data_IF_455837091056
#
_entry.id   IF_455837091056
#
_cell.length_a   1.000
_cell.length_b   1.000
_cell.length_c   1.000
_cell.angle_alpha   90.00
_cell.angle_beta   90.00
_cell.angle_gamma   90.00
#
_symmetry.space_group_name_H-M   'P 1'
#
loop_
_entity.id
_entity.type
_entity.pdbx_description
1 polymer ?
#
# COMPACT_ATOMS: atom_id res chain seq x y z
N UNK A 1 -8.49 -48.23 -23.99
CA UNK A 1 -7.61 -47.61 -24.49
C UNK A 1 -8.01 -46.13 -23.36
N UNK A 2 -6.90 -45.67 -22.87
CA UNK A 2 -7.19 -44.62 -21.76
C UNK A 2 -6.76 -42.93 -22.54
N UNK A 3 -7.26 -42.76 -22.25
CA UNK A 3 -7.09 -41.45 -22.89
C UNK A 3 -5.95 -40.36 -21.96
N UNK A 4 -5.42 -39.87 -22.39
CA UNK A 4 -4.48 -38.69 -22.04
C UNK A 4 -4.78 -37.77 -21.63
N UNK A 5 -5.33 -37.13 -20.24
CA UNK A 5 -5.52 -35.77 -19.77
C UNK A 5 -4.16 -35.18 -20.20
N UNK A 6 -4.66 -34.03 -21.07
CA UNK A 6 -3.52 -32.96 -21.61
C UNK A 6 -3.05 -32.33 -20.47
N UNK A 7 -1.43 -32.38 -20.30
CA UNK A 7 -1.07 -31.17 -19.42
C UNK A 7 -1.79 -29.37 -19.37
N UNK A 8 -1.83 -29.49 -17.91
CA UNK A 8 -2.86 -28.36 -17.44
C UNK A 8 -1.33 -27.13 -17.84
N UNK A 9 -1.56 -26.60 -18.99
CA UNK A 9 -0.44 -25.10 -19.07
C UNK A 9 -1.17 -24.62 -17.82
N UNK A 10 -0.07 -23.86 -17.05
CA UNK A 10 -0.88 -22.74 -16.27
C UNK A 10 -1.14 -21.61 -16.62
N UNK A 11 -2.92 -21.30 -16.95
CA UNK A 11 -3.71 -20.17 -17.57
C UNK A 11 -2.52 -18.91 -16.95
N UNK A 12 -2.40 -17.91 -17.48
CA UNK A 12 -1.62 -16.44 -16.71
C UNK A 12 -2.85 -15.75 -15.81
N UNK A 13 -2.74 -15.89 -14.77
CA UNK A 13 -4.01 -15.29 -13.76
C UNK A 13 -4.92 -13.95 -15.10
N UNK A 14 -5.96 -14.17 -14.76
CA UNK A 14 -6.57 -12.87 -15.27
C UNK A 14 -6.59 -11.71 -15.11
N UNK A 15 -6.04 -10.69 -15.41
CA UNK A 15 -6.17 -8.95 -15.35
C UNK A 15 -7.07 -8.62 -14.11
N UNK A 16 -7.28 -8.13 -13.22
CA UNK A 16 -8.47 -7.78 -11.82
C UNK A 16 -8.84 -6.89 -12.73
N UNK A 17 -10.36 -6.89 -12.68
CA UNK A 17 -11.28 -6.28 -13.57
C UNK A 17 -11.32 -5.20 -12.63
N UNK A 18 -11.82 -3.55 -12.84
CA UNK A 18 -12.96 -3.05 -11.52
C UNK A 18 -13.99 -3.60 -11.17
N UNK A 19 -14.60 -3.64 -10.18
CA UNK A 19 -15.63 -3.97 -8.88
C UNK A 19 -14.81 -5.08 -8.22
N UNK A 20 -13.94 -6.00 -8.79
CA UNK A 20 -13.05 -7.28 -8.03
C UNK A 20 -12.39 -6.77 -6.75
N UNK A 21 -12.45 -7.99 -6.19
CA UNK A 21 -11.88 -7.63 -5.05
C UNK A 21 -10.18 -8.08 -5.20
N UNK A 22 -9.31 -7.35 -4.32
CA UNK A 22 -7.67 -8.01 -4.68
C UNK A 22 -6.98 -7.73 -3.48
N UNK A 23 -5.90 -8.00 -3.25
CA UNK A 23 -4.61 -7.36 -2.43
C UNK A 23 -3.93 -6.68 -3.13
N UNK A 24 -3.51 -4.93 -2.48
CA UNK A 24 -2.49 -3.90 -3.15
C UNK A 24 -1.67 -3.82 -2.37
N UNK A 25 -1.12 -3.36 -2.60
CA UNK A 25 0.75 -3.09 -1.56
C UNK A 25 0.99 -1.70 -2.21
N UNK A 26 1.50 -0.75 -1.31
CA UNK A 26 2.83 0.13 -1.72
C UNK A 26 4.04 -0.55 -2.98
N UNK A 27 3.88 0.56 -4.14
CA UNK A 27 5.28 -0.32 -4.93
C UNK A 27 6.42 0.01 -4.20
N UNK A 28 6.29 0.92 -3.89
CA UNK A 28 7.83 0.84 -2.52
C UNK A 28 8.03 -0.19 -1.61
N UNK A 29 7.37 -0.93 -1.59
CA UNK A 29 7.36 -1.90 -0.12
C UNK A 29 7.84 -3.47 -1.46
N UNK A 30 7.95 -3.20 -2.24
CA UNK A 30 8.30 -4.20 -3.09
C UNK A 30 9.66 -4.80 -2.68
N UNK A 31 10.04 -6.09 -2.40
CA UNK A 31 11.80 -6.13 -2.48
C UNK A 31 11.70 -7.55 -2.80
N UNK A 32 12.79 -7.42 -3.71
CA UNK A 32 13.26 -8.46 -4.80
C UNK A 32 14.09 -9.68 -3.96
N UNK A 33 13.28 -10.46 -3.64
CA UNK A 33 14.25 -11.92 -3.16
C UNK A 33 14.99 -12.72 -4.05
N UNK A 34 16.49 -12.66 -4.12
CA UNK A 34 17.04 -13.35 -5.00
C UNK A 34 17.07 -14.73 -4.91
N UNK A 35 16.93 -15.25 -3.59
CA UNK A 35 16.35 -16.95 -2.89
C UNK A 35 15.66 -17.65 -3.76
N UNK A 36 13.98 -16.74 -4.02
CA UNK A 36 13.13 -17.31 -4.53
C UNK A 36 13.10 -16.75 -6.45
N UNK A 37 13.89 -15.68 -6.61
CA UNK A 37 13.55 -15.15 -7.40
C UNK A 37 11.85 -14.27 -7.71
N UNK A 38 11.51 -14.07 -6.61
CA UNK A 38 10.15 -13.36 -6.51
C UNK A 38 10.44 -11.79 -6.25
N UNK A 39 9.41 -11.07 -6.15
CA UNK A 39 9.03 -9.96 -5.46
C UNK A 39 8.24 -10.62 -4.18
N UNK A 40 8.40 -9.86 -3.19
CA UNK A 40 8.07 -9.97 -1.60
C UNK A 40 7.87 -8.64 -1.23
N UNK A 41 6.66 -8.18 -0.20
CA UNK A 41 5.78 -7.29 0.47
C UNK A 41 5.28 -7.91 1.40
N UNK A 42 6.15 -6.95 2.48
CA UNK A 42 5.89 -7.36 4.18
C UNK A 42 4.07 -7.19 4.42
N UNK A 43 3.66 -6.31 3.43
CA UNK A 43 1.96 -6.07 3.72
C UNK A 43 0.95 -6.29 2.71
N UNK A 44 0.11 -7.02 2.61
CA UNK A 44 -0.96 -7.15 1.52
C UNK A 44 -1.98 -6.28 2.49
N UNK A 45 -3.02 -5.53 1.42
CA UNK A 45 -4.13 -4.86 1.68
C UNK A 45 -5.22 -5.56 0.73
N UNK A 46 -6.68 -6.02 1.43
CA UNK A 46 -7.58 -6.19 1.17
C UNK A 46 -8.32 -5.24 0.53
N UNK A 47 -8.47 -5.28 -0.57
CA UNK A 47 -9.72 -3.59 -1.50
C UNK A 47 -10.58 -4.54 -2.52
N UNK A 48 -11.45 -3.43 -2.74
CA UNK A 48 -12.05 -3.91 -4.23
C UNK A 48 -11.13 -2.62 -5.41
N UNK A 49 -11.16 -3.38 -6.27
CA UNK A 49 -10.21 -2.15 -7.02
C UNK A 49 -11.39 -1.57 -7.84
N UNK A 50 -11.35 -0.05 -8.04
CA UNK A 50 -12.46 0.85 -8.29
C UNK A 50 -12.01 1.81 -9.37
N UNK A 51 -10.85 1.82 -9.67
CA UNK A 51 -10.68 2.62 -10.75
C UNK A 51 -8.49 2.42 -11.16
N UNK A 52 -8.74 2.78 -11.92
CA UNK A 52 -7.19 3.03 -12.43
C UNK A 52 -6.83 4.43 -12.52
N UNK A 53 -5.54 5.19 -12.17
CA UNK A 53 -5.25 6.38 -12.35
C UNK A 53 -3.26 6.00 -12.75
N UNK A 54 -3.14 6.82 -14.16
CA UNK A 54 -2.17 6.83 -14.89
C UNK A 54 -1.50 5.22 -14.89
N UNK A 55 -1.63 4.44 -14.67
CA UNK A 55 -1.61 2.45 -14.90
C UNK A 55 -1.54 2.50 -12.96
N UNK A 56 -1.75 2.93 -11.81
CA UNK A 56 -1.68 2.76 -11.04
C UNK A 56 -3.52 2.08 -9.99
N UNK A 57 -3.37 1.20 -9.45
CA UNK A 57 -4.58 1.01 -8.96
C UNK A 57 -5.21 1.51 -7.83
N UNK A 58 -6.27 2.10 -8.01
CA UNK A 58 -7.41 2.59 -7.05
C UNK A 58 -8.32 2.01 -6.32
N UNK A 59 -8.01 1.62 -4.91
CA UNK A 59 -9.00 0.77 -4.09
C UNK A 59 -9.93 1.34 -2.93
N UNK A 60 -11.03 0.67 -2.66
CA UNK A 60 -11.57 0.80 -2.34
C UNK A 60 -11.53 -0.02 -0.71
N UNK A 61 -10.89 0.39 0.07
CA UNK A 61 -11.31 -0.57 1.61
C UNK A 61 -12.06 0.03 2.54
N UNK A 62 -12.26 -1.29 3.44
CA UNK A 62 -12.82 -0.65 4.57
C UNK A 62 -11.81 -0.08 5.74
N UNK A 63 -12.40 0.30 7.13
CA UNK A 63 -11.71 1.17 7.90
C UNK A 63 -10.38 -0.03 8.85
N UNK A 64 -11.17 -1.04 9.06
CA UNK A 64 -9.63 -1.68 9.63
C UNK A 64 -8.18 -1.52 8.48
N UNK A 65 -8.91 -2.20 7.19
CA UNK A 65 -7.82 -2.02 6.55
C UNK A 65 -6.78 -0.40 6.56
N UNK A 66 -7.68 0.42 6.09
CA UNK A 66 -7.17 1.53 5.96
C UNK A 66 -6.80 1.99 7.32
N UNK A 67 -6.77 1.72 8.99
CA UNK A 67 -6.24 1.49 9.96
C UNK A 67 -4.27 0.97 9.76
N UNK A 68 -4.78 -0.42 8.69
CA UNK A 68 -3.41 -1.26 8.78
C UNK A 68 -2.80 -0.76 7.98
N UNK A 69 -2.58 0.26 6.70
CA UNK A 69 -2.36 1.42 5.43
C UNK A 69 -1.38 2.23 6.81
N UNK A 70 -2.34 2.89 7.35
CA UNK A 70 -1.78 3.83 8.61
C UNK A 70 -0.77 3.34 9.29
N UNK A 71 -0.89 2.49 9.88
CA UNK A 71 0.06 2.07 11.05
C UNK A 71 1.54 1.23 9.90
N UNK A 72 1.22 0.63 8.88
CA UNK A 72 2.13 0.07 7.79
C UNK A 72 3.20 1.43 7.49
N UNK A 73 2.43 2.20 7.68
CA UNK A 73 3.29 3.73 7.31
C UNK A 73 3.89 3.90 7.82
N UNK A 74 3.48 4.30 9.42
CA UNK A 74 4.03 4.35 10.68
C UNK A 74 5.41 3.44 10.84
N UNK A 75 5.76 2.23 10.54
CA UNK A 75 6.04 0.89 10.82
C UNK A 75 7.45 1.66 9.65
N UNK A 76 6.95 1.99 8.80
CA UNK A 76 7.86 2.70 7.02
C UNK A 76 9.02 4.14 7.83
N UNK A 77 7.98 4.75 8.22
CA UNK A 77 8.56 6.27 8.77
C UNK A 77 9.18 5.92 10.34
N UNK A 78 9.21 4.70 11.32
CA UNK A 78 10.20 4.31 12.09
C UNK A 78 11.52 3.52 11.51
N UNK A 79 11.16 2.90 10.29
CA UNK A 79 12.82 2.33 10.02
C UNK A 79 13.54 3.29 8.91
N UNK A 80 13.07 4.12 8.39
CA UNK A 80 13.62 5.60 7.90
C UNK A 80 14.18 6.24 8.59
N UNK A 81 13.50 6.60 10.52
CA UNK A 81 14.20 7.22 11.32
C UNK A 81 15.35 6.88 11.41
N UNK A 82 14.90 5.48 11.98
CA UNK A 82 16.09 4.52 11.97
C UNK A 82 17.42 4.27 11.57
N UNK A 83 17.25 4.63 10.27
CA UNK A 83 18.26 5.07 8.61
C UNK A 83 18.71 5.93 8.90
N UNK A 84 18.07 7.27 8.78
CA UNK A 84 18.57 8.76 8.85
C UNK A 84 19.46 8.70 9.69
N UNK A 85 19.00 8.43 11.51
CA UNK A 85 19.33 8.69 12.60
C UNK A 85 21.04 8.47 12.98
N UNK A 86 21.38 6.75 11.99
CA UNK A 86 22.31 5.95 11.91
C UNK A 86 22.93 6.82 11.05
N UNK A 87 22.66 7.56 10.37
CA UNK A 87 23.58 8.67 9.20
C UNK A 87 23.75 9.48 9.78
N UNK A 88 23.45 10.30 10.80
CA UNK A 88 23.97 10.97 11.50
C UNK A 88 22.94 12.38 11.50
N UNK A 89 21.54 12.19 11.00
CA UNK A 89 20.90 13.42 11.04
C UNK A 89 20.30 13.22 12.24
N UNK A 90 19.91 14.89 12.49
CA UNK A 90 19.47 14.94 13.59
C UNK A 90 18.57 16.17 13.59
N UNK A 91 16.80 16.40 14.74
CA UNK A 91 16.45 17.48 14.58
C UNK A 91 15.53 18.00 13.57
N UNK A 92 15.65 19.20 12.99
CA UNK A 92 15.36 19.67 11.85
C UNK A 92 15.67 19.01 10.56
N UNK A 93 17.03 18.64 10.29
CA UNK A 93 17.51 18.28 9.03
C UNK A 93 16.83 16.63 9.22
N UNK A 94 16.59 16.05 10.14
CA UNK A 94 15.89 14.67 10.58
C UNK A 94 14.56 14.79 9.87
N UNK A 95 14.09 15.61 10.35
CA UNK A 95 12.65 15.40 10.03
C UNK A 95 12.28 16.05 8.96
N UNK A 96 13.09 16.81 8.20
CA UNK A 96 12.53 17.38 6.70
C UNK A 96 13.01 16.24 5.91
N UNK A 97 14.15 15.47 6.10
CA UNK A 97 14.44 13.88 4.98
C UNK A 97 13.41 13.23 5.20
N UNK A 98 12.74 12.92 6.23
CA UNK A 98 12.07 11.56 7.10
C UNK A 98 10.69 11.88 6.40
N UNK A 99 10.39 13.42 6.39
CA UNK A 99 8.62 13.72 5.38
C UNK A 99 9.27 13.69 3.99
N UNK A 100 10.15 13.97 3.53
CA UNK A 100 10.60 13.39 1.61
C UNK A 100 10.73 12.19 1.44
N UNK A 101 11.24 11.28 2.30
CA UNK A 101 11.19 9.78 1.91
C UNK A 101 10.09 9.32 2.50
N UNK A 102 9.78 9.16 3.61
CA UNK A 102 8.24 8.86 3.95
C UNK A 102 7.20 9.63 4.59
N UNK A 103 6.16 10.24 3.88
CA UNK A 103 6.21 11.51 4.35
C UNK A 103 4.66 11.16 5.69
N UNK A 104 4.24 11.80 6.54
CA UNK A 104 3.23 11.36 7.03
C UNK A 104 1.88 11.51 7.08
N UNK A 105 1.04 10.14 7.51
CA UNK A 105 -0.28 9.58 7.04
C UNK A 105 -1.07 9.45 8.74
N UNK A 106 -1.66 10.12 8.92
CA UNK A 106 -2.39 9.97 10.79
C UNK A 106 -3.68 10.05 10.49
N UNK A 107 -4.62 9.93 11.16
CA UNK A 107 -6.21 10.13 11.80
C UNK A 107 -6.48 11.71 11.98
N UNK A 108 -7.02 12.06 11.43
CA UNK A 108 -7.96 13.34 11.84
C UNK A 108 -9.04 13.10 12.08
N UNK A 109 -9.79 12.31 13.14
CA UNK A 109 -11.40 12.11 13.58
C UNK A 109 -11.43 10.86 12.36
N UNK A 110 -12.07 10.91 11.48
CA UNK A 110 -12.75 10.13 10.69
C UNK A 110 -11.98 10.03 9.37
N UNK A 111 -11.15 11.15 9.15
CA UNK A 111 -10.28 11.32 7.69
C UNK A 111 -9.12 10.75 8.35
N UNK A 112 -8.51 10.51 7.08
CA UNK A 112 -6.90 10.45 6.79
C UNK A 112 -6.21 11.20 6.45
N UNK A 113 -5.12 12.11 6.94
CA UNK A 113 -4.51 13.28 6.63
C UNK A 113 -3.33 12.63 5.90
N UNK A 114 -2.58 12.80 4.68
CA UNK A 114 -1.46 12.15 4.12
C UNK A 114 -0.72 13.88 3.87
N UNK A 115 0.48 14.42 4.29
CA UNK A 115 1.03 15.39 4.00
C UNK A 115 2.38 15.33 3.42
N UNK A 116 2.29 15.86 2.28
CA UNK A 116 3.37 15.61 1.18
C UNK A 116 3.72 16.85 0.87
N UNK A 117 3.30 17.68 1.65
CA UNK A 117 3.59 19.58 1.36
C UNK A 117 5.40 19.48 1.35
N UNK A 118 6.19 18.67 1.78
CA UNK A 118 7.56 18.36 1.39
C UNK A 118 8.30 18.49 0.53
N UNK A 119 7.49 16.97 -0.88
CA UNK A 119 7.58 17.02 -1.98
C UNK A 119 6.88 17.78 -2.75
N UNK A 120 5.43 18.09 -2.52
CA UNK A 120 4.61 19.04 -3.77
C UNK A 120 4.75 20.65 -3.65
N UNK A 121 4.93 21.37 -2.19
CA UNK A 121 4.83 22.00 -1.79
C UNK A 121 3.02 22.40 -1.08
N UNK A 122 2.72 23.61 -0.37
CA UNK A 122 1.95 23.80 0.17
C UNK A 122 0.61 23.79 -0.13
N UNK A 123 0.51 23.93 -1.55
CA UNK A 123 -0.51 24.38 -2.49
C UNK A 123 -0.90 22.59 -2.75
N UNK A 124 -0.30 22.01 -3.05
CA UNK A 124 -1.05 20.89 -3.41
C UNK A 124 -0.82 19.59 -2.43
N UNK A 125 0.49 19.28 -1.43
CA UNK A 125 0.76 18.83 -0.10
C UNK A 125 0.13 17.99 0.20
N UNK A 126 -0.94 18.47 1.09
CA UNK A 126 -1.72 18.08 1.51
C UNK A 126 -3.01 17.46 1.15
N UNK A 127 -3.32 16.25 1.48
CA UNK A 127 -4.30 15.51 1.03
C UNK A 127 -5.27 15.08 2.19
N UNK A 128 -6.42 14.76 2.05
CA UNK A 128 -7.61 14.12 2.79
C UNK A 128 -8.41 13.42 1.79
N UNK A 129 -8.71 12.09 3.15
CA UNK A 129 -9.20 10.62 2.40
C UNK A 129 -9.89 10.75 3.73
N UNK A 130 -11.62 10.93 2.98
CA UNK A 130 -12.65 11.00 3.99
C UNK A 130 -13.34 9.93 3.71
N UNK A 131 -13.75 8.83 4.32
CA UNK A 131 -14.66 7.48 3.99
C UNK A 131 -16.25 8.10 3.28
N UNK A 132 -16.73 7.29 2.56
CA UNK A 132 -17.59 7.20 1.65
C UNK A 132 -18.85 7.30 2.73
N UNK A 133 -20.14 7.45 2.31
CA UNK A 133 -21.66 7.09 2.55
C UNK A 133 -21.45 5.49 2.87
N UNK A 134 -20.70 4.62 2.40
CA UNK A 134 -20.56 3.33 3.31
C UNK A 134 -19.54 2.84 4.43
N UNK A 135 -18.64 4.48 4.37
CA UNK A 135 -17.91 4.20 5.52
C UNK A 135 -16.00 3.39 4.85
N UNK A 136 -16.30 3.60 3.63
CA UNK A 136 -15.06 2.62 3.09
C UNK A 136 -14.40 3.95 2.44
N UNK A 137 -12.86 3.96 2.77
CA UNK A 137 -11.28 4.50 2.14
C UNK A 137 -11.88 4.33 0.57
N UNK A 138 -11.38 5.72 -0.11
CA UNK A 138 -10.31 5.52 -1.06
C UNK A 138 -9.24 5.80 -1.06
N UNK A 139 -8.36 4.74 -1.15
CA UNK A 139 -6.65 4.51 -1.45
C UNK A 139 -6.18 4.70 -2.65
N UNK A 140 -5.93 5.85 -3.24
CA UNK A 140 -5.89 6.25 -4.89
C UNK A 140 -4.29 6.31 -4.87
N UNK A 141 -4.21 6.02 -6.77
CA UNK A 141 -2.66 6.38 -7.05
C UNK A 141 -2.25 7.43 -7.18
N UNK A 142 -2.79 8.63 -6.58
CA UNK A 142 -2.70 10.46 -6.58
C UNK A 142 -1.24 10.49 -6.46
N UNK A 143 -0.22 10.34 -5.57
CA UNK A 143 1.25 10.47 -4.74
C UNK A 143 2.03 8.78 -4.25
N UNK A 144 1.32 8.15 -3.99
CA UNK A 144 1.26 7.02 -3.88
C UNK A 144 0.85 5.60 -4.37
N UNK A 145 1.70 4.98 -5.35
CA UNK A 145 1.65 4.08 -6.48
C UNK A 145 1.47 2.47 -5.82
N UNK A 146 0.13 3.02 -5.56
CA UNK A 146 -0.55 1.33 -4.97
C UNK A 146 -0.35 0.02 -6.52
N UNK A 147 -0.44 -0.85 -5.88
CA UNK A 147 0.16 -2.20 -7.24
C UNK A 147 -1.25 -3.21 -6.67
N UNK A 148 -1.46 -3.72 -7.57
CA UNK A 148 -2.04 -5.13 -7.18
C UNK A 148 -1.22 -6.35 -6.74
N UNK A 149 -0.77 -7.15 -5.89
CA UNK A 149 -0.07 -8.01 -5.55
C UNK A 149 -0.72 -9.37 -5.68
N UNK A 150 0.19 -10.59 -5.78
CA UNK A 150 -0.28 -11.70 -5.64
C UNK A 150 -0.50 -12.37 -3.54
N UNK A 151 -1.30 -12.19 -3.03
CA UNK A 151 -1.42 -12.72 -1.48
C UNK A 151 -0.31 -13.54 -1.22
N UNK A 152 -0.36 -14.53 -2.10
CA UNK A 152 1.54 -15.40 -1.31
C UNK A 152 2.58 -14.54 -1.61
N UNK A 153 2.42 -13.50 -2.32
CA UNK A 153 4.27 -12.79 -2.45
C UNK A 153 4.33 -11.65 -0.97
N UNK A 154 2.70 -11.43 -0.16
CA UNK A 154 3.03 -11.54 0.94
C UNK A 154 3.60 -11.72 2.47
N UNK A 155 4.13 -11.12 3.18
CA UNK A 155 4.74 -11.82 4.25
C UNK A 155 3.38 -11.90 5.50
N UNK A 156 2.36 -11.19 5.08
CA UNK A 156 1.33 -11.16 5.73
C UNK A 156 0.05 -10.60 5.17
N UNK A 157 -1.29 -10.81 4.99
CA UNK A 157 -2.40 -9.90 4.74
C UNK A 157 -3.08 -8.83 5.44
N UNK A 158 -3.43 -8.11 6.03
CA UNK A 158 -4.32 -7.31 6.79
C UNK A 158 -5.78 -8.02 7.34
N UNK A 159 -6.56 -7.99 8.13
CA UNK A 159 -7.64 -8.56 8.02
C UNK A 159 -9.01 -7.44 7.85
N UNK A 160 -10.17 -7.77 7.12
CA UNK A 160 -11.12 -6.84 7.29
C UNK A 160 -11.63 -6.64 8.53
N UNK A 161 -11.22 -7.78 9.95
CA UNK A 161 -11.73 -7.60 11.32
C UNK A 161 -11.34 -7.41 12.23
N UNK A 162 -9.89 -6.42 11.08
CA UNK A 162 -8.70 -6.09 12.52
C UNK A 162 -8.26 -6.84 13.39
N UNK A 163 -7.77 -8.43 12.71
CA UNK A 163 -7.07 -9.32 13.19
C UNK A 163 -6.01 -9.59 12.36
N UNK A 164 -4.77 -10.48 12.73
CA UNK A 164 -4.08 -10.49 11.70
C UNK A 164 -4.35 -12.21 11.70
N UNK A 165 -4.11 -12.44 10.48
CA UNK A 165 -4.13 -13.63 9.22
C UNK A 165 -2.58 -14.21 8.81
#
# INVERSE_FOLDING_TARGET
>A
MSAQTPPHTPQPPRPLRIGEEGIFAGDWALTYDPATGRHRVPVGFPGLLIDWWNGFAVWSCSRPVAEAVVADQQCLRDQVTHTLTGQGLTGTALRAELDLQAAPMVWDGADIIVDQTRLHGPADGLSRISPDQRGRYVICGWRWTWTLVDPTDCDRVADDAGGLR
#
